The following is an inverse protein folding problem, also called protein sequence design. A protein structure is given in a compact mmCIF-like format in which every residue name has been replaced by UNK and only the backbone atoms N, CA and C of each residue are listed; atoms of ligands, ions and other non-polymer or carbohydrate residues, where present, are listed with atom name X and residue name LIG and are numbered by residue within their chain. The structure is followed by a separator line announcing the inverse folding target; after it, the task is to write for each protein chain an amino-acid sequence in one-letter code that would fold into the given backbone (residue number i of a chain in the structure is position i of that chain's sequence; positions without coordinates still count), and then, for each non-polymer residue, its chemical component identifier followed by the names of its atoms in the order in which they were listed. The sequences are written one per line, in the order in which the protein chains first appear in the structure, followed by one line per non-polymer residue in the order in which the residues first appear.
data_IF_067666180267
#
_entry.id   IF_067666180267
#
_cell.length_a   1.000
_cell.length_b   1.000
_cell.length_c   1.000
_cell.angle_alpha   90.00
_cell.angle_beta   90.00
_cell.angle_gamma   90.00
#
_symmetry.space_group_name_H-M   'P 1'
#
loop_
_entity.id
_entity.type
_entity.pdbx_description
1 polymer ?
#
# COMPACT_ATOMS: atom_id res chain seq x y z
N UNK A 1 0.13 50.10 43.82
CA UNK A 1 1.18 50.28 45.00
C UNK A 1 2.07 49.34 45.02
N UNK A 2 3.56 49.05 44.51
CA UNK A 2 4.41 48.30 43.70
C UNK A 2 5.34 47.49 45.32
N UNK A 3 4.47 47.41 46.45
CA UNK A 3 4.67 46.98 47.61
C UNK A 3 6.47 48.34 48.43
N UNK A 4 7.10 48.61 47.39
CA UNK A 4 8.12 49.80 47.32
C UNK A 4 7.48 50.77 48.94
N UNK A 5 6.37 51.35 49.18
CA UNK A 5 6.44 51.93 50.29
C UNK A 5 6.11 51.46 51.55
N UNK A 6 6.08 49.97 51.58
CA UNK A 6 6.31 49.75 52.86
C UNK A 6 7.62 49.48 52.85
N UNK A 7 8.65 49.35 52.48
CA UNK A 7 10.44 49.27 52.01
C UNK A 7 10.09 50.79 52.48
N UNK A 8 9.56 51.66 51.92
CA UNK A 8 9.97 53.34 52.31
C UNK A 8 9.87 53.26 53.80
N UNK A 9 8.96 52.83 54.39
CA UNK A 9 8.19 52.73 55.63
C UNK A 9 8.87 52.08 56.86
N UNK A 10 9.64 51.09 56.59
CA UNK A 10 10.61 50.11 57.12
C UNK A 10 11.94 50.84 57.25
N UNK A 11 12.04 51.39 56.29
CA UNK A 11 13.26 52.33 55.93
C UNK A 11 13.35 53.48 56.81
N UNK A 12 12.54 54.20 57.13
CA UNK A 12 12.61 55.10 58.14
C UNK A 12 12.64 55.35 59.24
N UNK A 13 11.75 54.07 59.89
CA UNK A 13 11.86 53.46 61.20
C UNK A 13 13.02 53.11 61.74
N UNK A 14 13.50 52.20 60.88
CA UNK A 14 14.57 51.29 61.21
C UNK A 14 16.45 52.25 61.04
N UNK A 15 15.96 53.29 60.01
CA UNK A 15 17.40 53.98 59.32
C UNK A 15 18.21 52.68 58.50
N UNK A 16 17.80 51.59 58.76
CA UNK A 16 18.74 50.44 57.67
C UNK A 16 18.07 50.64 56.44
N UNK A 17 19.35 50.27 55.45
CA UNK A 17 19.16 49.86 54.17
C UNK A 17 18.08 48.83 53.49
N UNK A 18 17.38 48.97 53.08
CA UNK A 18 16.70 47.88 52.28
C UNK A 18 16.48 47.07 50.53
N UNK A 19 17.11 46.74 50.69
CA UNK A 19 16.62 46.03 48.96
C UNK A 19 15.09 45.49 48.45
N UNK A 20 14.70 46.50 47.25
CA UNK A 20 13.93 45.87 46.99
C UNK A 20 13.93 45.06 45.55
N UNK A 21 13.13 43.62 45.59
CA UNK A 21 13.71 42.88 44.37
C UNK A 21 12.64 43.30 42.91
N UNK A 22 13.35 42.82 41.78
CA UNK A 22 12.74 43.45 40.76
C UNK A 22 11.44 42.49 40.41
N UNK A 23 10.59 44.17 39.85
CA UNK A 23 9.10 44.15 39.78
C UNK A 23 8.74 44.98 38.65
N UNK A 24 7.67 45.28 38.12
CA UNK A 24 6.99 46.02 36.58
C UNK A 24 6.43 46.82 37.84
N UNK A 25 7.12 48.19 37.17
CA UNK A 25 6.23 49.20 37.73
C UNK A 25 5.18 49.84 36.66
N UNK A 26 4.40 49.71 36.87
CA UNK A 26 3.02 50.78 35.89
C UNK A 26 2.57 51.93 37.05
N UNK A 27 2.40 53.10 35.91
CA UNK A 27 1.54 53.86 35.90
C UNK A 27 1.12 54.94 35.00
N UNK A 28 0.73 56.08 35.26
CA UNK A 28 -0.39 56.54 34.17
C UNK A 28 0.64 57.34 32.92
N UNK A 29 1.94 57.57 33.26
CA UNK A 29 3.22 57.78 32.14
C UNK A 29 3.92 56.61 32.24
N UNK A 30 4.52 55.65 33.02
CA UNK A 30 5.07 54.50 32.57
C UNK A 30 3.92 53.43 32.09
N UNK A 31 4.25 52.87 31.00
CA UNK A 31 3.62 51.63 30.50
C UNK A 31 4.20 50.34 30.77
N UNK A 32 4.78 50.36 31.39
CA UNK A 32 5.84 48.76 32.43
C UNK A 32 6.73 48.84 32.09
N UNK A 33 8.17 49.44 32.99
CA UNK A 33 8.82 48.88 33.36
C UNK A 33 9.89 48.36 34.50
N UNK A 34 10.59 47.35 34.14
CA UNK A 34 11.04 46.64 35.13
C UNK A 34 12.04 47.42 35.67
N UNK A 35 11.93 47.23 37.40
CA UNK A 35 13.31 47.88 38.33
C UNK A 35 12.98 47.48 39.24
N UNK A 36 14.62 47.22 39.90
CA UNK A 36 14.88 46.97 41.24
C UNK A 36 15.39 47.98 41.89
N UNK A 37 14.91 48.40 43.05
CA UNK A 37 15.34 49.89 44.18
C UNK A 37 15.78 49.52 45.18
N UNK A 38 16.86 50.38 45.82
CA UNK A 38 17.47 50.30 47.03
C UNK A 38 17.30 51.23 47.47
N UNK A 39 16.57 51.22 48.45
CA UNK A 39 16.29 52.07 49.66
C UNK A 39 17.13 52.76 51.09
N UNK A 40 17.61 54.05 50.80
CA UNK A 40 18.28 54.37 51.99
C UNK A 40 17.64 55.62 52.95
N UNK A 41 18.06 55.56 54.02
CA UNK A 41 17.83 56.71 55.38
C UNK A 41 18.86 57.63 55.05
N UNK A 42 19.06 58.85 54.84
CA UNK A 42 20.06 59.79 54.49
C UNK A 42 20.54 60.31 55.97
N UNK A 43 21.30 60.58 56.56
CA UNK A 43 22.12 61.66 57.98
C UNK A 43 21.08 62.50 57.80
N UNK A 44 20.53 63.41 56.74
CA UNK A 44 19.48 64.70 57.11
C UNK A 44 18.22 64.23 57.36
N UNK A 45 18.08 62.67 57.62
CA UNK A 45 16.46 62.12 57.66
C UNK A 45 15.95 61.86 56.47
N UNK A 46 16.45 62.15 55.03
CA UNK A 46 15.72 61.82 54.32
C UNK A 46 15.38 60.60 53.31
N UNK A 47 14.87 60.31 53.13
CA UNK A 47 14.48 58.70 52.30
C UNK A 47 14.57 58.78 51.05
N UNK A 48 15.40 57.63 50.30
CA UNK A 48 16.08 58.14 49.05
C UNK A 48 15.85 56.79 48.54
N UNK A 49 15.08 56.39 47.17
CA UNK A 49 15.17 55.25 46.45
C UNK A 49 16.18 55.16 45.37
N UNK A 50 17.23 54.64 45.23
CA UNK A 50 18.20 54.44 43.67
C UNK A 50 17.39 53.16 43.54
N UNK A 51 17.20 53.08 41.92
CA UNK A 51 16.29 52.42 40.98
C UNK A 51 17.05 52.27 39.96
N UNK A 52 17.40 51.05 39.63
CA UNK A 52 17.83 50.78 38.13
C UNK A 52 17.09 49.62 37.35
N UNK A 53 16.55 50.45 35.92
CA UNK A 53 16.11 49.99 35.46
C UNK A 53 16.57 48.53 34.50
N UNK A 54 15.97 47.56 34.87
CA UNK A 54 16.76 46.29 34.24
C UNK A 54 15.66 45.95 33.35
N UNK A 55 14.69 46.67 32.56
CA UNK A 55 13.92 46.53 31.62
C UNK A 55 14.10 45.70 30.21
N UNK A 56 15.76 45.74 29.45
CA UNK A 56 16.28 45.43 28.83
C UNK A 56 16.76 44.01 29.11
N UNK A 57 17.20 44.26 30.57
CA UNK A 57 17.98 42.70 30.55
C UNK A 57 16.69 41.72 30.50
N UNK A 58 15.41 42.11 31.42
CA UNK A 58 14.33 41.19 31.25
C UNK A 58 13.59 40.98 29.76
N UNK A 59 13.59 41.85 28.99
CA UNK A 59 13.51 41.41 27.50
C UNK A 59 14.35 40.24 26.93
N UNK A 60 15.58 40.28 27.17
CA UNK A 60 16.68 39.62 26.82
C UNK A 60 16.07 38.29 27.57
N UNK A 61 16.40 38.02 28.74
CA UNK A 61 15.72 36.71 29.18
C UNK A 61 14.76 36.22 29.02
N UNK A 62 13.54 36.88 28.62
CA UNK A 62 12.04 36.47 27.90
C UNK A 62 12.39 35.94 26.62
N UNK A 63 13.44 36.67 25.81
CA UNK A 63 13.28 36.26 24.94
C UNK A 63 14.25 35.01 24.42
N UNK A 64 15.14 34.67 25.44
CA UNK A 64 16.06 33.58 25.12
C UNK A 64 15.11 32.61 25.81
N UNK A 65 14.55 32.87 27.03
CA UNK A 65 13.72 31.69 27.25
C UNK A 65 12.32 30.65 26.49
N UNK A 66 12.28 32.07 25.39
CA UNK A 66 11.34 31.83 24.76
C UNK A 66 11.75 30.80 23.25
N UNK A 67 13.14 31.71 22.69
CA UNK A 67 13.80 30.32 21.58
C UNK A 67 14.25 29.53 22.13
N UNK A 68 14.37 29.58 23.74
CA UNK A 68 15.00 27.80 24.05
C UNK A 68 13.54 26.86 24.42
N UNK A 69 12.75 27.10 24.51
CA UNK A 69 10.78 26.57 24.45
C UNK A 69 10.84 25.43 23.64
N UNK A 70 11.07 26.79 22.10
CA UNK A 70 10.69 26.77 21.07
C UNK A 70 11.28 25.43 20.33
N UNK A 71 12.83 25.80 20.66
CA UNK A 71 13.87 24.18 20.70
C UNK A 71 13.49 23.49 20.99
N UNK A 72 13.10 23.37 22.41
CA UNK A 72 12.35 21.98 23.35
C UNK A 72 11.31 21.98 22.65
N UNK A 73 10.43 22.62 22.06
CA UNK A 73 8.56 21.80 21.64
C UNK A 73 9.18 21.17 19.94
N UNK A 74 10.09 21.56 19.62
CA UNK A 74 10.53 20.66 18.13
C UNK A 74 10.02 19.27 17.74
N UNK A 75 9.51 19.10 17.06
CA UNK A 75 9.47 17.93 16.84
C UNK A 75 10.89 17.28 15.84
N UNK A 76 11.62 17.38 15.57
CA UNK A 76 12.47 17.53 15.11
C UNK A 76 14.06 17.14 16.43
N UNK A 77 14.11 15.90 16.05
CA UNK A 77 15.80 15.89 17.41
C UNK A 77 16.48 16.97 16.30
N UNK A 78 16.86 18.00 17.34
CA UNK A 78 17.90 19.13 17.44
C UNK A 78 18.79 18.75 18.33
N UNK A 79 20.37 19.03 17.67
CA UNK A 79 21.19 18.88 18.63
C UNK A 79 22.55 19.82 18.45
N UNK A 80 23.11 20.55 19.33
CA UNK A 80 24.86 21.29 19.02
C UNK A 80 25.83 20.38 19.63
N UNK A 81 26.80 20.72 18.95
CA UNK A 81 28.11 20.39 19.40
C UNK A 81 29.12 21.02 19.40
N UNK A 82 30.14 21.41 20.04
CA UNK A 82 31.35 21.47 20.10
C UNK A 82 32.69 21.51 18.34
N UNK A 83 33.26 22.18 18.09
CA UNK A 83 34.29 21.89 16.88
C UNK A 83 35.00 20.68 17.32
N UNK A 84 34.75 19.60 18.08
CA UNK A 84 35.21 18.31 18.09
C UNK A 84 34.31 17.58 17.81
N UNK A 85 32.88 17.65 17.91
CA UNK A 85 31.79 17.08 17.21
C UNK A 85 31.61 16.52 18.58
N UNK A 86 31.37 16.64 20.17
CA UNK A 86 31.03 16.38 21.17
C UNK A 86 29.75 17.20 21.55
N UNK A 87 28.33 16.15 21.54
CA UNK A 87 27.10 16.87 21.97
C UNK A 87 27.10 17.99 23.45
N UNK A 88 26.82 18.61 23.35
CA UNK A 88 26.37 20.01 23.77
C UNK A 88 25.53 20.44 24.84
N UNK A 89 24.33 20.08 23.13
CA UNK A 89 22.76 20.32 23.74
C UNK A 89 21.92 19.42 22.77
N UNK A 90 20.91 18.81 23.23
CA UNK A 90 20.14 18.23 22.58
C UNK A 90 18.42 18.54 23.40
N UNK A 91 17.48 18.27 22.59
CA UNK A 91 16.55 18.59 22.92
C UNK A 91 15.98 17.79 22.71
N UNK A 92 14.07 17.51 23.59
CA UNK A 92 13.27 16.75 24.06
C UNK A 92 13.21 15.48 22.75
N UNK A 93 12.97 16.00 21.83
CA UNK A 93 12.64 14.79 20.34
C UNK A 93 14.01 14.22 20.05
N UNK A 94 15.35 14.66 20.57
CA UNK A 94 16.43 13.94 19.92
C UNK A 94 16.20 12.57 20.96
N UNK A 95 16.24 12.80 22.22
CA UNK A 95 16.68 11.12 23.55
C UNK A 95 15.57 10.65 23.09
N UNK A 96 14.05 10.91 22.66
CA UNK A 96 12.90 10.46 22.39
C UNK A 96 13.14 9.55 21.14
N UNK A 97 13.71 10.40 20.30
CA UNK A 97 14.05 9.19 19.19
C UNK A 97 15.30 8.60 19.44
N UNK A 98 16.65 8.64 19.77
CA UNK A 98 17.65 7.85 19.89
C UNK A 98 17.22 6.67 20.75
N UNK A 99 16.26 6.88 22.20
CA UNK A 99 15.75 5.99 23.18
C UNK A 99 16.59 5.86 23.99
N UNK A 100 17.03 7.38 24.77
CA UNK A 100 17.74 7.53 26.04
C UNK A 100 16.41 7.98 26.95
N UNK A 101 16.58 8.01 28.35
CA UNK A 101 15.31 8.48 29.48
C UNK A 101 15.99 9.84 29.60
N UNK A 102 16.79 10.57 29.46
CA UNK A 102 17.16 11.93 29.72
C UNK A 102 18.40 12.29 29.07
N UNK A 103 18.62 13.56 28.47
CA UNK A 103 19.46 14.70 27.99
C UNK A 103 20.88 14.51 28.26
N UNK A 104 21.05 14.24 29.65
CA UNK A 104 22.09 14.35 30.66
C UNK A 104 23.40 12.96 30.12
N UNK A 105 22.70 11.72 29.64
CA UNK A 105 23.26 10.55 29.04
C UNK A 105 23.67 11.04 27.92
N UNK A 106 23.40 11.99 26.82
CA UNK A 106 23.57 12.17 25.55
C UNK A 106 24.60 13.31 25.50
N UNK A 107 24.62 14.38 26.52
CA UNK A 107 25.26 15.12 26.39
C UNK A 107 27.14 15.53 26.60
N UNK A 108 27.74 15.77 26.12
CA UNK A 108 29.25 15.00 26.42
C UNK A 108 29.94 13.90 25.77
N UNK A 109 28.87 13.26 24.56
CA UNK A 109 29.47 12.20 23.96
C UNK A 109 29.53 12.69 22.19
N UNK A 110 30.31 12.06 21.87
CA UNK A 110 30.52 12.12 20.14
C UNK A 110 29.88 12.04 19.16
N UNK A 111 28.91 12.79 18.22
CA UNK A 111 28.00 12.59 17.42
C UNK A 111 27.89 11.44 16.73
N UNK A 112 29.15 11.01 16.31
CA UNK A 112 29.66 9.83 15.74
C UNK A 112 29.03 8.52 16.10
N UNK A 113 28.46 8.81 17.32
CA UNK A 113 27.92 7.25 18.77
C UNK A 113 26.56 7.34 18.10
N UNK A 114 26.02 8.22 16.89
CA UNK A 114 24.33 8.36 17.04
C UNK A 114 24.27 7.87 15.52
N UNK A 115 25.27 7.13 14.87
CA UNK A 115 25.77 6.90 13.39
C UNK A 115 25.57 5.40 13.61
N UNK A 116 24.79 4.62 12.67
CA UNK A 116 25.28 3.20 12.47
C UNK A 116 26.14 2.58 11.65
N UNK A 117 26.66 3.69 10.59
CA UNK A 117 27.78 3.42 9.88
C UNK A 117 28.64 4.71 9.80
N UNK A 118 30.06 3.81 10.21
CA UNK A 118 31.01 5.14 10.50
C UNK A 118 31.51 5.82 9.08
N UNK A 119 31.27 5.29 7.97
CA UNK A 119 31.66 6.00 6.40
C UNK A 119 30.12 7.07 6.14
N UNK A 120 29.18 6.83 6.87
CA UNK A 120 27.85 7.98 6.77
C UNK A 120 28.71 9.00 7.70
N UNK A 121 28.76 8.92 8.66
CA UNK A 121 29.43 9.69 9.58
C UNK A 121 30.44 10.59 8.83
N UNK A 122 31.40 10.21 8.53
CA UNK A 122 32.19 10.84 7.58
C UNK A 122 32.54 11.37 6.93
N UNK A 123 31.32 10.94 5.96
CA UNK A 123 30.98 11.82 4.48
C UNK A 123 30.23 12.68 5.11
N UNK A 124 29.28 12.96 6.44
CA UNK A 124 28.48 14.22 6.75
C UNK A 124 29.57 14.81 7.16
N UNK A 125 30.58 14.73 7.88
CA UNK A 125 31.48 15.56 8.79
C UNK A 125 32.31 16.37 7.71
N UNK A 126 32.96 15.56 6.34
CA UNK A 126 33.40 16.37 5.26
C UNK A 126 32.60 17.06 4.79
N UNK A 127 31.42 17.00 4.04
CA UNK A 127 30.39 18.11 3.84
C UNK A 127 30.24 19.25 4.77
N UNK A 128 30.19 19.04 5.75
CA UNK A 128 30.01 19.90 6.73
C UNK A 128 31.12 20.88 6.76
N UNK A 129 32.56 20.23 6.91
CA UNK A 129 33.53 21.26 6.66
C UNK A 129 33.91 21.92 5.28
N UNK A 130 33.78 20.77 4.12
CA UNK A 130 34.37 21.57 3.01
C UNK A 130 32.99 22.92 2.68
N UNK A 131 31.29 22.77 2.66
CA UNK A 131 30.24 23.33 2.38
C UNK A 131 29.97 24.52 3.82
N UNK A 132 29.96 23.54 4.92
CA UNK A 132 29.08 24.50 5.61
C UNK A 132 27.79 23.88 6.05
N UNK A 133 27.63 22.80 5.22
CA UNK A 133 25.80 22.38 5.13
C UNK A 133 25.75 20.55 4.94
N UNK A 134 25.19 20.05 5.63
CA UNK A 134 25.03 18.77 5.11
C UNK A 134 23.26 18.38 5.16
N UNK A 135 22.69 17.90 4.33
CA UNK A 135 21.07 17.52 3.87
C UNK A 135 21.53 15.99 3.43
N UNK A 136 20.62 15.00 4.18
CA UNK A 136 20.53 14.05 3.21
C UNK A 136 19.79 13.15 4.17
N UNK A 137 19.95 11.50 3.94
CA UNK A 137 19.18 10.51 4.55
C UNK A 137 20.52 9.58 5.03
N UNK A 138 19.94 9.28 6.37
CA UNK A 138 21.43 7.85 6.74
C UNK A 138 20.73 7.43 7.91
N UNK A 139 21.83 6.37 8.35
CA UNK A 139 20.92 5.24 9.53
C UNK A 139 21.51 5.53 10.67
N UNK A 140 19.95 5.68 11.05
CA UNK A 140 20.70 6.39 13.08
C UNK A 140 20.73 5.32 13.50
N UNK A 141 22.17 5.40 14.80
CA UNK A 141 21.92 4.08 16.06
C UNK A 141 21.24 4.16 17.35
N UNK A 142 19.88 3.64 17.51
CA UNK A 142 19.21 3.94 18.79
C UNK A 142 20.35 3.19 20.14
N UNK A 143 20.07 3.82 21.16
CA UNK A 143 20.84 3.07 22.75
C UNK A 143 20.40 1.81 23.05
N UNK A 144 19.39 1.25 22.17
CA UNK A 144 19.48 -0.27 22.46
C UNK A 144 20.27 -1.03 20.97
N UNK A 145 20.66 -0.58 20.57
CA UNK A 145 21.67 -1.22 19.29
C UNK A 145 21.02 -1.14 17.67
N UNK A 146 19.20 -1.05 18.20
CA UNK A 146 18.57 -1.03 16.68
C UNK A 146 18.85 0.25 16.32
N UNK A 147 18.25 0.01 14.53
CA UNK A 147 18.82 1.16 13.30
C UNK A 147 17.03 1.87 13.17
N UNK A 148 17.39 3.28 12.81
CA UNK A 148 16.47 3.85 12.27
C UNK A 148 16.44 4.51 10.80
N UNK A 149 16.40 4.72 9.95
CA UNK A 149 16.01 5.33 8.98
C UNK A 149 15.97 7.14 9.29
N UNK A 150 17.16 8.54 9.22
CA UNK A 150 16.52 9.49 9.58
C UNK A 150 17.09 10.22 8.26
N UNK A 151 16.09 10.91 8.50
CA UNK A 151 16.53 12.62 7.40
C UNK A 151 16.85 13.35 8.18
N UNK A 152 18.37 13.93 8.24
CA UNK A 152 19.16 15.02 9.38
C UNK A 152 19.72 16.28 7.88
N UNK A 153 19.32 17.52 8.79
CA UNK A 153 20.18 18.55 8.26
C UNK A 153 21.39 18.95 9.31
N UNK A 154 22.55 19.20 8.68
CA UNK A 154 23.45 19.33 9.83
C UNK A 154 24.34 20.64 9.28
N UNK A 155 24.24 22.14 9.94
CA UNK A 155 25.14 23.21 9.88
C UNK A 155 26.61 23.61 10.58
N UNK A 156 27.35 24.00 10.29
CA UNK A 156 28.20 24.57 10.82
C UNK A 156 27.70 25.90 12.25
N UNK A 157 28.07 25.95 13.05
CA UNK A 157 28.18 27.60 13.88
C UNK A 157 29.41 27.98 13.77
N UNK A 158 29.21 29.29 14.10
CA UNK A 158 30.48 30.38 13.45
C UNK A 158 30.10 31.55 14.78
N UNK A 159 31.46 31.66 15.18
CA UNK A 159 31.68 32.95 16.15
C UNK A 159 31.22 34.08 15.36
N UNK A 160 31.22 34.87 15.89
CA UNK A 160 31.35 36.80 15.56
C UNK A 160 32.83 37.10 14.89
N UNK A 161 33.67 36.45 14.87
CA UNK A 161 35.14 36.50 14.15
C UNK A 161 35.10 35.86 12.79
N UNK A 162 34.17 34.87 12.70
CA UNK A 162 34.03 33.64 11.64
C UNK A 162 34.19 32.32 11.52
N UNK A 163 34.81 32.01 12.86
CA UNK A 163 35.63 30.90 13.22
C UNK A 163 34.48 30.05 13.56
N UNK A 164 34.80 28.65 12.83
CA UNK A 164 33.99 27.53 13.36
C UNK A 164 33.65 26.83 14.95
N UNK A 165 32.65 27.21 16.16
CA UNK A 165 32.76 27.06 17.10
C UNK A 165 32.02 25.23 17.53
N UNK A 166 31.33 25.25 16.53
CA UNK A 166 30.54 23.92 16.20
C UNK A 166 29.96 23.27 15.70
N UNK A 167 28.87 22.39 15.41
CA UNK A 167 28.04 22.02 14.78
C UNK A 167 26.52 22.26 15.29
N UNK A 168 25.39 22.28 14.20
CA UNK A 168 23.83 22.27 14.86
C UNK A 168 23.16 20.81 14.24
N UNK A 169 22.45 20.39 14.17
CA UNK A 169 22.11 19.41 13.64
C UNK A 169 20.37 19.23 13.77
N UNK A 170 19.54 19.15 13.00
CA UNK A 170 17.93 19.18 13.10
C UNK A 170 17.50 17.42 12.63
N UNK A 171 17.18 16.57 12.99
CA UNK A 171 17.44 15.09 12.60
C UNK A 171 15.45 14.56 12.62
N UNK A 172 14.86 13.86 11.60
CA UNK A 172 14.02 13.13 11.46
C UNK A 172 13.30 12.13 11.37
N UNK A 173 12.76 11.33 12.15
CA UNK A 173 13.08 9.72 12.03
C UNK A 173 12.43 9.36 10.82
N UNK A 174 12.34 8.66 9.95
CA UNK A 174 11.92 8.37 8.88
C UNK A 174 11.36 6.94 8.21
N UNK A 175 11.19 6.50 9.35
CA UNK A 175 10.87 4.99 9.42
C UNK A 175 9.88 4.73 8.87
N UNK A 176 8.76 5.07 9.75
CA UNK A 176 7.35 5.13 9.35
C UNK A 176 6.61 4.98 7.82
N UNK A 177 7.60 6.43 7.14
CA UNK A 177 7.15 6.75 5.89
C UNK A 177 7.90 5.63 4.87
N UNK A 178 9.07 5.27 5.18
CA UNK A 178 9.63 4.57 4.47
C UNK A 178 8.98 3.07 4.51
N UNK A 179 8.83 2.68 5.62
CA UNK A 179 7.88 1.24 5.58
C UNK A 179 6.25 1.49 5.01
N UNK A 180 5.67 2.91 5.07
CA UNK A 180 4.88 2.51 3.95
C UNK A 180 4.57 2.97 2.77
N UNK A 181 5.78 3.34 2.08
CA UNK A 181 6.72 3.61 0.52
C UNK A 181 6.33 1.97 0.50
N UNK A 182 7.15 1.07 0.94
CA UNK A 182 7.58 -0.18 0.89
C UNK A 182 6.31 -0.92 0.72
N UNK A 183 5.29 -0.81 1.80
CA UNK A 183 4.19 -1.70 2.04
C UNK A 183 3.27 -1.25 0.65
N UNK A 184 3.40 -0.24 0.15
CA UNK A 184 2.50 0.32 -0.80
C UNK A 184 3.62 -0.23 -2.50
N UNK A 185 4.65 -0.18 -2.44
CA UNK A 185 5.28 -0.73 -3.62
C UNK A 185 5.09 -2.05 -3.58
N UNK A 186 5.82 -3.26 -2.36
CA UNK A 186 4.82 -4.13 -2.16
C UNK A 186 3.92 -4.65 -2.69
N UNK A 187 2.69 -3.98 -2.03
CA UNK A 187 1.42 -4.24 -3.02
C UNK A 187 1.17 -3.99 -3.82
N UNK A 188 1.87 -2.48 -4.94
CA UNK A 188 1.32 -2.94 -6.07
C UNK A 188 2.13 -3.81 -6.91
N UNK A 189 3.36 -4.12 -6.70
CA UNK A 189 4.02 -5.32 -7.38
C UNK A 189 3.37 -6.49 -7.43
N UNK A 190 2.74 -6.56 -6.00
CA UNK A 190 1.97 -8.30 -5.88
C UNK A 190 0.64 -8.00 -6.83
N UNK A 191 -0.13 -6.90 -6.65
CA UNK A 191 -1.32 -6.59 -7.52
C UNK A 191 -0.92 -6.49 -9.10
N UNK A 192 0.06 -6.05 -9.59
CA UNK A 192 0.05 -6.04 -10.77
C UNK A 192 0.81 -7.79 -11.21
N UNK A 193 1.48 -8.12 -10.77
CA UNK A 193 2.03 -9.40 -11.07
C UNK A 193 0.95 -10.69 -10.82
N UNK A 194 -0.20 -10.07 -10.08
CA UNK A 194 -1.49 -11.33 -10.10
C UNK A 194 -2.05 -10.93 -11.27
N UNK A 195 -1.67 -9.91 -11.83
CA UNK A 195 -3.06 -9.18 -12.74
C UNK A 195 -2.54 -9.70 -14.46
N UNK A 196 -0.82 -9.55 -14.26
CA UNK A 196 -0.40 -9.78 -15.61
C UNK A 196 0.33 -11.62 -15.80
N UNK A 197 -0.02 -12.17 -14.28
CA UNK A 197 0.17 -13.99 -14.52
C UNK A 197 -0.92 -14.32 -14.60
N UNK A 198 -2.39 -13.63 -14.83
CA UNK A 198 -3.60 -14.65 -15.39
C UNK A 198 -3.48 -14.98 -16.29
N UNK A 199 -4.30 -16.37 -16.27
CA UNK A 199 -4.30 -17.43 -17.33
C UNK A 199 -5.51 -16.86 -18.33
N UNK A 200 -7.00 -15.96 -17.45
CA UNK A 200 -7.71 -15.02 -18.26
C UNK A 200 -7.10 -13.46 -18.47
N UNK A 201 -7.34 -13.53 -19.68
CA UNK A 201 -6.97 -12.01 -19.94
C UNK A 201 -8.25 -10.77 -19.14
N UNK A 202 -7.75 -9.65 -18.95
CA UNK A 202 -8.51 -8.91 -18.19
C UNK A 202 -8.30 -7.31 -18.98
N UNK A 203 -9.52 -7.03 -19.34
CA UNK A 203 -9.61 -5.61 -19.70
C UNK A 203 -10.74 -4.94 -18.97
N UNK A 204 -10.42 -3.60 -18.92
CA UNK A 204 -11.18 -1.89 -18.41
C UNK A 204 -11.56 -1.73 -19.62
N UNK A 205 -12.91 -1.57 -19.64
CA UNK A 205 -13.28 -0.43 -20.29
C UNK A 205 -14.47 0.40 -19.68
N UNK A 206 -13.71 1.57 -20.43
CA UNK A 206 -14.44 2.97 -20.18
C UNK A 206 -14.89 3.69 -21.26
N UNK A 207 -16.25 4.07 -21.31
CA UNK A 207 -16.83 4.66 -22.70
C UNK A 207 -16.40 4.19 -24.33
N UNK A 208 -16.35 3.02 -23.84
CA UNK A 208 -16.39 2.04 -25.14
C UNK A 208 -14.82 2.13 -25.53
N UNK A 209 -13.43 2.32 -24.49
CA UNK A 209 -12.04 2.38 -25.10
C UNK A 209 -11.66 1.39 -23.74
N UNK A 210 -10.58 0.86 -24.28
CA UNK A 210 -10.28 -0.19 -23.57
C UNK A 210 -8.80 0.84 -22.63
N UNK A 211 -9.06 0.94 -21.19
CA UNK A 211 -8.30 1.71 -20.65
C UNK A 211 -6.79 0.87 -19.88
N UNK A 212 -7.15 -0.42 -19.46
CA UNK A 212 -6.24 -1.75 -19.19
C UNK A 212 -6.39 -2.44 -19.60
N UNK A 213 -5.58 -3.45 -20.01
CA UNK A 213 -5.26 -4.97 -20.63
C UNK A 213 -4.21 -5.43 -20.01
N UNK A 214 -4.12 -6.80 -19.55
CA UNK A 214 -2.99 -7.26 -18.79
C UNK A 214 -2.55 -8.68 -20.55
N UNK A 215 -1.02 -9.24 -20.11
CA UNK A 215 -0.60 -9.26 -20.78
C UNK A 215 -1.16 -10.60 -21.95
N UNK A 216 -2.24 -11.35 -20.96
CA UNK A 216 -2.60 -12.41 -21.20
C UNK A 216 -3.94 -12.36 -22.30
N UNK A 217 -4.27 -10.73 -22.55
CA UNK A 217 -4.93 -10.18 -23.99
C UNK A 217 -4.42 -10.10 -25.07
N UNK A 218 -2.66 -9.60 -24.85
CA UNK A 218 -1.93 -9.45 -25.88
C UNK A 218 -1.70 -10.95 -26.77
N UNK A 219 -1.52 -11.85 -26.07
CA UNK A 219 -0.95 -13.48 -26.39
C UNK A 219 -2.17 -13.67 -26.54
N UNK A 220 -3.78 -13.27 -26.46
CA UNK A 220 -4.98 -14.30 -27.05
C UNK A 220 -5.15 -13.43 -28.36
N UNK A 221 -5.16 -12.04 -28.28
CA UNK A 221 -5.79 -11.18 -29.33
C UNK A 221 -4.66 -11.66 -30.66
N UNK A 222 -2.76 -11.31 -30.17
CA UNK A 222 -2.13 -11.39 -31.42
C UNK A 222 -1.54 -9.97 -31.44
N UNK A 223 -2.34 -8.45 -31.08
CA UNK A 223 -2.35 -7.30 -30.65
C UNK A 223 -0.53 -7.16 -29.49
N UNK A 224 -0.48 -5.66 -30.12
CA UNK A 224 0.37 -4.67 -29.21
C UNK A 224 0.02 -4.06 -28.33
N UNK A 225 -0.02 -3.53 -27.38
CA UNK A 225 -0.69 -2.76 -26.09
C UNK A 225 -1.24 -1.66 -26.70
N UNK A 226 0.01 -0.62 -27.48
CA UNK A 226 -0.09 0.34 -27.90
C UNK A 226 -1.46 0.64 -29.59
N UNK A 227 -1.38 -0.61 -29.99
CA UNK A 227 -2.75 -0.62 -31.01
C UNK A 227 -4.10 -0.94 -29.88
N UNK A 228 -4.12 -1.41 -28.89
CA UNK A 228 -5.33 -1.67 -27.85
C UNK A 228 -5.48 -0.43 -27.12
N UNK A 229 -4.54 -0.40 -25.93
CA UNK A 229 -4.80 0.91 -25.34
C UNK A 229 -5.53 1.97 -26.02
N UNK A 230 -6.35 3.02 -25.06
CA UNK A 230 -6.89 4.08 -25.67
C UNK A 230 -7.57 3.91 -27.09
N UNK A 231 -7.92 2.76 -27.66
CA UNK A 231 -8.59 2.59 -28.74
C UNK A 231 -9.76 1.91 -28.42
N UNK A 232 -10.93 1.48 -29.34
CA UNK A 232 -12.61 1.19 -28.92
C UNK A 232 -12.39 -0.22 -29.12
N UNK A 233 -13.06 -1.19 -28.16
CA UNK A 233 -13.11 -2.49 -28.17
C UNK A 233 -14.06 -3.31 -29.18
N UNK A 234 -14.37 -2.48 -29.85
CA UNK A 234 -15.93 -3.03 -30.82
C UNK A 234 -15.05 -3.57 -31.93
N UNK A 235 -14.24 -2.99 -32.94
CA UNK A 235 -13.58 -3.25 -34.07
C UNK A 235 -13.04 -5.36 -33.67
N UNK A 236 -12.91 -5.42 -32.39
CA UNK A 236 -12.10 -6.90 -32.26
C UNK A 236 -13.15 -7.95 -32.09
N UNK A 237 -14.16 -7.63 -31.95
CA UNK A 237 -15.69 -8.21 -32.02
C UNK A 237 -16.17 -8.42 -33.19
N UNK A 238 -16.12 -9.86 -33.16
CA UNK A 238 -16.85 -10.57 -34.31
C UNK A 238 -18.19 -9.98 -35.06
N UNK A 239 -18.80 -9.78 -36.42
CA UNK A 239 -19.77 -8.82 -36.84
C UNK A 239 -20.77 -9.81 -36.11
N UNK A 240 -21.27 -11.35 -35.88
CA UNK A 240 -21.89 -12.08 -34.74
C UNK A 240 -22.57 -11.00 -33.46
N UNK A 241 -21.62 -11.19 -32.70
CA UNK A 241 -21.56 -10.61 -31.68
C UNK A 241 -21.40 -9.10 -31.37
N UNK A 242 -20.75 -8.55 -32.26
CA UNK A 242 -20.63 -6.85 -32.26
C UNK A 242 -22.26 -6.35 -31.89
N UNK A 243 -23.19 -6.57 -32.19
CA UNK A 243 -24.41 -6.03 -32.11
C UNK A 243 -24.78 -6.31 -30.50
N UNK A 244 -24.92 -7.40 -30.49
CA UNK A 244 -25.70 -7.89 -28.57
C UNK A 244 -24.05 -7.17 -27.78
N UNK A 245 -22.93 -7.41 -28.17
CA UNK A 245 -21.76 -6.91 -27.16
C UNK A 245 -22.22 -5.39 -26.60
N UNK A 246 -22.20 -4.40 -28.18
CA UNK A 246 -22.41 -3.05 -28.11
C UNK A 246 -24.13 -2.55 -27.76
N UNK A 247 -25.03 -3.31 -27.15
CA UNK A 247 -26.45 -3.24 -26.68
C UNK A 247 -26.27 -3.56 -25.29
N UNK A 248 -25.38 -4.30 -24.75
CA UNK A 248 -25.28 -5.13 -23.21
C UNK A 248 -24.19 -4.23 -22.78
N UNK A 249 -23.51 -3.96 -22.98
CA UNK A 249 -22.18 -2.55 -22.25
C UNK A 249 -22.64 -1.40 -21.64
N UNK A 250 -23.63 -0.83 -22.25
CA UNK A 250 -24.14 0.30 -22.38
C UNK A 250 -25.34 0.06 -20.93
N UNK A 251 -26.22 -1.40 -21.55
CA UNK A 251 -26.50 -1.55 -20.07
C UNK A 251 -26.45 -2.08 -19.09
N UNK A 252 -25.34 -2.80 -19.32
CA UNK A 252 -24.62 -2.78 -17.62
C UNK A 252 -24.16 -2.19 -16.73
N UNK A 253 -23.57 -0.47 -17.31
CA UNK A 253 -23.53 0.41 -16.82
C UNK A 253 -24.30 1.58 -16.41
N UNK A 254 -26.03 1.24 -17.00
CA UNK A 254 -26.79 1.54 -16.64
C UNK A 254 -27.50 0.77 -15.29
N UNK A 255 -26.82 -0.58 -14.91
CA UNK A 255 -27.21 -1.30 -13.93
C UNK A 255 -28.55 -1.71 -14.03
N UNK A 256 -28.93 -2.07 -15.59
CA UNK A 256 -29.63 -2.84 -16.20
C UNK A 256 -29.17 -4.84 -15.67
N UNK A 257 -29.90 -5.32 -15.71
CA UNK A 257 -30.39 -6.95 -15.64
C UNK A 257 -30.08 -7.48 -17.04
N UNK A 258 -28.39 -7.94 -17.30
CA UNK A 258 -27.73 -8.30 -18.18
C UNK A 258 -26.82 -9.40 -17.82
N UNK A 259 -27.02 -10.64 -18.86
CA UNK A 259 -25.88 -11.69 -18.47
C UNK A 259 -24.71 -11.48 -18.08
N UNK A 260 -23.73 -11.69 -17.26
CA UNK A 260 -22.60 -11.19 -16.05
C UNK A 260 -21.47 -12.16 -17.15
N UNK A 261 -21.98 -13.38 -17.58
CA UNK A 261 -21.37 -14.56 -18.18
C UNK A 261 -22.00 -14.71 -19.55
N UNK A 262 -20.85 -14.91 -20.60
CA UNK A 262 -21.54 -15.27 -21.78
C UNK A 262 -20.15 -15.86 -22.79
N UNK A 263 -20.33 -17.04 -23.78
CA UNK A 263 -19.33 -17.17 -24.76
C UNK A 263 -19.57 -16.43 -26.21
N UNK A 264 -18.58 -16.28 -27.21
CA UNK A 264 -18.68 -15.17 -27.55
C UNK A 264 -17.53 -15.96 -28.84
N UNK A 265 -17.34 -15.07 -30.22
CA UNK A 265 -15.74 -15.44 -30.41
C UNK A 265 -15.25 -13.74 -30.73
N UNK A 266 -13.83 -13.74 -30.90
CA UNK A 266 -13.39 -12.63 -31.22
C UNK A 266 -11.87 -12.74 -32.19
N UNK A 267 -12.18 -12.07 -32.88
CA UNK A 267 -10.57 -12.24 -34.32
C UNK A 267 -9.71 -11.36 -33.73
N UNK A 268 -8.82 -12.27 -33.52
CA UNK A 268 -7.16 -11.93 -33.68
C UNK A 268 -6.66 -11.28 -34.58
N UNK A 269 -5.35 -10.65 -34.34
CA UNK A 269 -4.94 -10.06 -35.47
C UNK A 269 -4.65 -10.52 -36.77
N UNK A 270 -4.26 -11.90 -37.44
CA UNK A 270 -4.14 -12.79 -37.82
C UNK A 270 -5.59 -12.76 -38.80
N UNK A 271 -6.42 -12.86 -38.18
CA UNK A 271 -8.05 -13.08 -38.59
C UNK A 271 -8.72 -14.09 -38.05
N UNK A 272 -8.13 -14.87 -37.34
CA UNK A 272 -8.39 -15.94 -37.00
C UNK A 272 -9.27 -15.72 -35.65
N UNK A 273 -10.80 -16.44 -36.00
CA UNK A 273 -11.81 -16.69 -34.74
C UNK A 273 -11.18 -17.64 -33.70
N UNK A 274 -11.55 -17.24 -32.40
CA UNK A 274 -10.88 -17.89 -31.37
C UNK A 274 -12.70 -17.49 -30.47
N UNK A 275 -13.20 -18.85 -29.70
CA UNK A 275 -13.77 -19.17 -28.83
C UNK A 275 -12.99 -18.64 -27.70
N UNK A 276 -14.01 -17.74 -26.79
CA UNK A 276 -13.53 -17.08 -25.24
C UNK A 276 -15.16 -17.04 -24.53
N UNK A 277 -15.18 -17.10 -23.66
CA UNK A 277 -15.98 -16.65 -22.68
C UNK A 277 -15.48 -15.39 -21.75
N UNK A 278 -16.87 -14.49 -21.31
CA UNK A 278 -16.23 -12.91 -21.21
C UNK A 278 -17.40 -13.19 -19.76
N UNK A 279 -16.78 -12.90 -18.79
CA UNK A 279 -17.43 -12.50 -17.54
C UNK A 279 -17.15 -11.20 -17.12
N UNK A 280 -18.10 -10.40 -17.13
CA UNK A 280 -17.69 -8.95 -16.80
C UNK A 280 -19.06 -8.42 -15.51
N UNK A 281 -18.24 -7.32 -14.91
CA UNK A 281 -18.75 -6.44 -13.65
C UNK A 281 -18.28 -5.20 -14.05
N UNK A 282 -19.39 -4.33 -13.35
CA UNK A 282 -19.35 -2.96 -13.51
C UNK A 282 -18.00 -2.45 -12.13
N UNK A 283 -17.32 -1.77 -12.60
CA UNK A 283 -16.26 -1.13 -11.46
C UNK A 283 -16.13 -0.01 -11.37
N UNK A 284 -15.63 0.98 -10.57
CA UNK A 284 -15.62 2.62 -10.61
C UNK A 284 -13.67 2.20 -11.11
N UNK A 285 -13.32 3.18 -11.91
CA UNK A 285 -11.61 3.16 -12.18
C UNK A 285 -11.56 4.73 -13.02
N UNK A 286 -10.53 5.33 -12.65
CA UNK A 286 -9.94 6.61 -12.45
C UNK A 286 -11.42 7.63 -11.70
N UNK A 287 -12.08 7.29 -11.25
CA UNK A 287 -13.54 8.38 -10.55
C UNK A 287 -14.85 7.93 -11.74
N UNK A 288 -14.70 7.27 -12.27
CA UNK A 288 -16.46 6.95 -13.72
C UNK A 288 -16.43 5.56 -13.32
N UNK A 289 -17.60 5.45 -13.80
CA UNK A 289 -17.68 3.52 -14.25
C UNK A 289 -16.92 3.30 -15.22
N UNK A 290 -16.50 2.12 -15.23
CA UNK A 290 -16.02 1.03 -16.08
C UNK A 290 -16.89 -0.22 -15.86
N UNK A 291 -16.28 -0.83 -16.99
CA UNK A 291 -16.51 -2.57 -16.89
C UNK A 291 -15.48 -3.30 -16.96
N UNK A 292 -15.32 -4.10 -15.83
CA UNK A 292 -14.34 -4.78 -15.92
C UNK A 292 -14.26 -6.02 -16.54
N UNK A 293 -13.61 -7.10 -17.35
CA UNK A 293 -14.19 -7.94 -18.08
C UNK A 293 -12.99 -8.89 -17.98
N UNK A 294 -13.44 -10.45 -17.48
CA UNK A 294 -12.41 -11.53 -17.46
C UNK A 294 -12.93 -12.74 -19.12
N UNK A 295 -11.54 -12.71 -19.71
CA UNK A 295 -11.94 -12.98 -21.21
C UNK A 295 -11.04 -14.40 -21.17
N UNK A 296 -11.37 -15.50 -20.81
CA UNK A 296 -11.00 -17.18 -21.35
C UNK A 296 -11.16 -17.63 -22.21
N UNK A 297 -9.96 -17.81 -22.70
CA UNK A 297 -9.58 -19.09 -23.69
C UNK A 297 -10.58 -20.38 -23.65
N UNK A 298 -11.63 -20.62 -24.62
CA UNK A 298 -12.12 -22.10 -24.18
C UNK A 298 -12.08 -22.64 -25.08
N UNK A 299 -11.09 -23.07 -26.52
CA UNK A 299 -10.63 -23.67 -27.68
C UNK A 299 -10.60 -24.82 -27.35
N UNK A 300 -9.82 -25.04 -26.17
CA UNK A 300 -9.44 -26.48 -26.00
C UNK A 300 -10.78 -27.24 -25.36
N UNK A 301 -11.33 -26.54 -24.10
CA UNK A 301 -12.78 -26.87 -23.88
C UNK A 301 -13.90 -27.48 -24.89
N UNK A 302 -13.57 -26.37 -26.00
CA UNK A 302 -15.03 -26.87 -27.44
C UNK A 302 -14.24 -27.56 -28.12
N UNK A 303 -12.68 -27.99 -28.01
CA UNK A 303 -12.12 -29.12 -29.35
C UNK A 303 -12.62 -30.38 -28.64
N UNK A 304 -12.21 -30.44 -27.10
CA UNK A 304 -12.19 -31.58 -25.76
C UNK A 304 -14.05 -31.92 -26.49
N UNK A 305 -14.96 -30.99 -26.27
CA UNK A 305 -16.30 -31.36 -26.24
C UNK A 305 -16.71 -31.84 -27.86
N UNK A 306 -16.01 -31.37 -28.88
CA UNK A 306 -16.68 -31.76 -30.32
C UNK A 306 -15.93 -33.16 -30.33
N UNK A 307 -14.58 -33.53 -30.29
CA UNK A 307 -13.89 -34.68 -29.71
C UNK A 307 -14.70 -35.50 -29.16
N UNK A 308 -15.44 -35.72 -28.01
CA UNK A 308 -16.32 -36.38 -27.54
C UNK A 308 -17.71 -37.03 -27.97
N UNK A 309 -17.88 -35.71 -29.19
CA UNK A 309 -18.96 -35.99 -29.96
C UNK A 309 -18.72 -36.86 -30.87
N UNK A 310 -17.62 -36.43 -31.31
CA UNK A 310 -17.09 -37.48 -33.10
C UNK A 310 -16.62 -39.08 -32.55
N UNK A 311 -16.31 -39.06 -30.92
CA UNK A 311 -15.92 -40.54 -30.74
C UNK A 311 -17.26 -41.23 -29.97
N UNK A 312 -17.80 -40.58 -29.85
CA UNK A 312 -19.56 -41.22 -29.45
C UNK A 312 -19.79 -41.44 -31.13
N UNK A 313 -19.79 -40.85 -31.85
CA UNK A 313 -20.60 -41.48 -32.64
C UNK A 313 -20.03 -42.10 -33.60
N UNK A 314 -19.16 -42.44 -33.31
CA UNK A 314 -18.16 -43.19 -34.37
C UNK A 314 -17.91 -44.50 -33.15
N UNK A 315 -18.28 -44.51 -32.19
CA UNK A 315 -18.79 -45.89 -31.43
C UNK A 315 -20.10 -46.21 -31.65
N UNK A 316 -21.24 -45.59 -31.61
CA UNK A 316 -22.65 -45.67 -32.23
C UNK A 316 -22.45 -46.24 -33.71
N UNK A 317 -21.88 -45.38 -34.62
CA UNK A 317 -21.60 -46.04 -35.63
C UNK A 317 -21.11 -47.44 -35.87
N UNK A 318 -19.93 -47.89 -35.39
CA UNK A 318 -19.14 -49.20 -35.23
C UNK A 318 -20.21 -50.55 -34.78
N UNK A 319 -21.13 -49.53 -34.03
CA UNK A 319 -22.10 -50.66 -33.43
C UNK A 319 -23.23 -51.53 -34.62
N UNK A 320 -23.38 -50.26 -35.06
CA UNK A 320 -24.80 -50.23 -35.93
C UNK A 320 -24.16 -51.31 -37.65
N UNK A 321 -22.77 -50.97 -37.70
CA UNK A 321 -22.50 -51.81 -39.07
C UNK A 321 -21.50 -52.96 -38.81
N UNK A 322 -21.38 -53.28 -37.55
CA UNK A 322 -21.29 -54.73 -37.35
C UNK A 322 -21.49 -55.10 -37.81
N UNK A 323 -21.32 -56.48 -38.46
CA UNK A 323 -22.05 -57.40 -39.41
C UNK A 323 -22.16 -58.94 -38.04
N UNK A 324 -21.70 -58.70 -37.13
CA UNK A 324 -22.47 -59.64 -35.87
C UNK A 324 -23.61 -59.05 -34.89
N UNK A 325 -23.87 -59.94 -34.43
CA UNK A 325 -24.45 -59.62 -32.92
C UNK A 325 -24.09 -59.09 -32.00
N UNK A 326 -23.88 -58.04 -31.56
CA UNK A 326 -23.37 -57.42 -30.17
C UNK A 326 -24.07 -57.54 -29.04
N UNK A 327 -24.14 -57.85 -28.30
CA UNK A 327 -24.95 -57.72 -26.91
C UNK A 327 -23.84 -57.15 -25.70
N UNK A 328 -24.35 -56.51 -24.70
CA UNK A 328 -24.09 -56.46 -23.16
C UNK A 328 -25.35 -56.91 -22.37
N UNK A 329 -25.08 -57.82 -21.48
CA UNK A 329 -25.95 -58.02 -20.26
C UNK A 329 -25.18 -57.46 -18.47
N UNK A 330 -26.34 -57.13 -17.72
CA UNK A 330 -25.97 -57.17 -16.63
C UNK A 330 -25.82 -58.22 -15.39
N UNK A 331 -25.27 -57.77 -14.22
CA UNK A 331 -25.11 -59.16 -13.77
C UNK A 331 -26.22 -60.20 -13.41
N UNK A 332 -27.81 -59.91 -13.74
CA UNK A 332 -29.11 -60.39 -13.82
C UNK A 332 -29.01 -60.81 -15.15
N UNK A 333 -28.95 -60.93 -16.29
CA UNK A 333 -28.46 -61.97 -17.45
C UNK A 333 -29.27 -60.79 -18.52
N UNK A 334 -29.79 -59.24 -17.92
CA UNK A 334 -30.67 -58.35 -18.29
C UNK A 334 -29.95 -57.66 -19.45
N UNK A 335 -30.57 -57.27 -20.69
CA UNK A 335 -29.94 -56.86 -22.05
C UNK A 335 -30.20 -55.79 -21.89
N UNK A 336 -28.15 -54.57 -21.50
CA UNK A 336 -28.04 -53.41 -21.37
C UNK A 336 -27.67 -53.06 -22.86
N UNK A 337 -27.20 -53.49 -23.79
CA UNK A 337 -26.99 -52.96 -24.67
C UNK A 337 -26.93 -54.28 -26.49
N UNK A 338 -28.13 -53.99 -27.35
CA UNK A 338 -28.10 -54.82 -28.46
C UNK A 338 -27.97 -54.16 -29.82
N UNK A 339 -26.52 -54.24 -29.98
CA UNK A 339 -26.75 -53.36 -31.98
C UNK A 339 -27.92 -53.80 -32.55
N UNK A 340 -28.12 -53.23 -33.89
CA UNK A 340 -28.94 -53.00 -34.81
C UNK A 340 -29.19 -53.97 -35.82
N UNK A 341 -28.06 -54.76 -35.76
CA UNK A 341 -27.75 -56.30 -36.05
C UNK A 341 -28.50 -57.39 -35.19
N UNK A 342 -28.13 -57.42 -34.07
CA UNK A 342 -28.80 -58.04 -32.86
C UNK A 342 -30.42 -58.24 -32.89
N UNK A 343 -30.47 -56.99 -33.28
CA UNK A 343 -32.22 -56.63 -33.19
C UNK A 343 -32.85 -57.39 -34.67
N UNK A 344 -31.90 -57.42 -35.54
CA UNK A 344 -32.41 -57.62 -36.98
C UNK A 344 -32.39 -59.12 -37.10
N UNK A 345 -31.46 -59.81 -36.48
CA UNK A 345 -31.16 -61.28 -36.61
C UNK A 345 -32.35 -61.85 -35.71
N UNK A 346 -32.17 -61.27 -34.23
CA UNK A 346 -33.35 -61.76 -33.32
C UNK A 346 -34.78 -61.29 -33.96
N UNK A 347 -35.34 -60.16 -34.23
CA UNK A 347 -36.80 -60.14 -35.15
C UNK A 347 -37.14 -59.53 -34.09
N UNK A 348 -36.87 -58.65 -33.31
CA UNK A 348 -36.88 -57.65 -32.62
C UNK A 348 -36.45 -56.04 -32.61
N UNK A 349 -37.33 -55.16 -32.10
CA UNK A 349 -37.22 -53.78 -31.61
C UNK A 349 -36.45 -53.74 -30.72
N UNK A 350 -35.21 -52.81 -30.67
CA UNK A 350 -34.24 -52.65 -29.50
C UNK A 350 -35.46 -52.50 -28.20
N UNK A 351 -36.49 -51.62 -28.19
CA UNK A 351 -37.39 -50.63 -27.28
C UNK A 351 -37.69 -51.63 -27.03
N UNK A 352 -38.13 -52.99 -27.34
CA UNK A 352 -38.79 -54.10 -26.90
C UNK A 352 -38.15 -55.36 -26.02
N UNK A 353 -36.32 -55.21 -26.43
CA UNK A 353 -35.94 -56.35 -25.83
C UNK A 353 -34.71 -55.97 -24.73
N UNK A 354 -34.25 -54.62 -24.77
CA UNK A 354 -33.43 -53.81 -24.16
C UNK A 354 -34.38 -54.12 -22.50
N UNK A 355 -33.35 -54.13 -21.42
CA UNK A 355 -34.32 -54.61 -19.89
C UNK A 355 -34.96 -56.08 -19.94
N UNK A 356 -35.06 -57.21 -21.27
CA UNK A 356 -35.30 -58.05 -20.96
C UNK A 356 -34.34 -59.46 -20.84
N UNK A 357 -34.66 -60.21 -19.87
CA UNK A 357 -33.74 -61.00 -19.18
C UNK A 357 -33.26 -62.12 -20.69
N UNK A 358 -32.06 -62.34 -21.41
CA UNK A 358 -31.39 -62.44 -22.09
C UNK A 358 -31.38 -64.48 -22.47
N UNK A 359 -31.52 -65.29 -21.13
CA UNK A 359 -31.64 -66.43 -20.95
C UNK A 359 -33.43 -66.86 -20.93
N UNK A 360 -34.11 -65.61 -21.04
CA UNK A 360 -35.54 -66.63 -20.98
C UNK A 360 -35.93 -65.88 -22.06
N UNK A 361 -35.54 -64.97 -22.92
CA UNK A 361 -36.10 -64.75 -24.31
C UNK A 361 -35.30 -65.05 -25.45
N UNK A 362 -34.26 -65.30 -25.62
CA UNK A 362 -33.52 -65.89 -26.38
C UNK A 362 -33.24 -67.61 -26.83
N UNK A 363 -33.06 -67.71 -25.36
CA UNK A 363 -32.43 -69.78 -25.31
C UNK A 363 -33.84 -70.03 -24.96
N UNK A 364 -33.96 -71.36 -26.20
CA UNK A 364 -35.14 -72.49 -25.78
C UNK A 364 -35.00 -73.08 -24.23
N UNK A 365 -36.23 -72.76 -24.09
CA UNK A 365 -36.80 -73.88 -22.11
C UNK A 365 -35.99 -74.85 -22.15
N UNK A 366 -35.69 -75.93 -22.97
CA UNK A 366 -34.74 -77.21 -22.86
C UNK A 366 -33.54 -77.15 -22.10
N UNK A 367 -32.80 -76.13 -22.18
CA UNK A 367 -31.71 -75.86 -22.46
C UNK A 367 -30.94 -74.28 -21.43
N UNK A 368 -32.19 -74.04 -20.68
CA UNK A 368 -31.78 -72.80 -19.67
C UNK A 368 -31.33 -73.05 -18.51
N UNK A 369 -31.97 -74.22 -18.38
CA UNK A 369 -31.58 -74.79 -16.84
C UNK A 369 -29.87 -75.41 -16.58
N UNK A 370 -29.47 -75.92 -18.10
CA UNK A 370 -27.73 -76.33 -17.98
C UNK A 370 -27.09 -75.11 -18.36
N UNK A 371 -27.57 -74.08 -19.02
CA UNK A 371 -26.68 -73.32 -18.97
C UNK A 371 -26.42 -71.99 -18.12
N UNK A 372 -28.33 -71.61 -16.92
CA UNK A 372 -27.84 -70.94 -15.52
C UNK A 372 -27.22 -71.40 -14.68
N UNK A 373 -26.47 -73.14 -14.65
CA UNK A 373 -25.70 -73.26 -14.21
C UNK A 373 -24.23 -73.33 -14.13
N UNK A 374 -23.95 -72.79 -15.59
CA UNK A 374 -22.65 -72.56 -15.63
C UNK A 374 -22.09 -71.43 -15.51
N UNK A 375 -22.86 -70.62 -15.41
CA UNK A 375 -22.62 -68.99 -15.30
C UNK A 375 -22.15 -68.57 -13.87
#
# INVERSE_FOLDING_TARGET
EFGLFKVFQRVWRTGKQEYFPEAIYRDEHDPGTWRENWVYKLPSGEIVSVYNDITERKQLEAELLVKNEVFEASITANSTSDNEGILTYVNNAFFKIWGYENKEEEVGKPISDFFKFEDEAMNIITALNETGVWVGEYTGLRKDKTTFAAYGLGTIIKDASGDTIGYQSAVQDISDRKRMEETLRESEEKYSSVVENSMDGIVVLQKGIIKFLNQAILDLTGYNPEELIDKEFAPLLSPEYRKFVMNMYPARLAGKDVPSMYDMEIIRKDGISVPIEVSSTTITYGGEKATLSFIRNISERKQAEELMIIEKNQAQQYLDIAGVMLIALDENGAITLINRKGCQILGYDESKIVNKNWFDLCIPEDIRDEIRGSI
#
